data_IF_066623822437
#
_entry.id   IF_066623822437
#
_cell.length_a   1.000
_cell.length_b   1.000
_cell.length_c   1.000
_cell.angle_alpha   90.00
_cell.angle_beta   90.00
_cell.angle_gamma   90.00
#
_symmetry.space_group_name_H-M   'P 1'
#
loop_
_entity.id
_entity.type
_entity.pdbx_description
1 polymer ?
#
# COMPACT_ATOMS: atom_id res chain seq x y z
N UNK A 1 -1.81 -0.05 -18.36
CA UNK A 1 -1.11 1.17 -18.37
C UNK A 1 -0.13 1.43 -17.58
N UNK A 2 0.37 2.51 -17.50
CA UNK A 2 1.33 2.63 -16.40
C UNK A 2 0.62 3.69 -15.62
N UNK A 3 0.71 4.04 -14.40
CA UNK A 3 0.05 5.08 -13.85
C UNK A 3 1.06 5.91 -13.96
N UNK A 4 -0.07 7.26 -14.38
CA UNK A 4 1.06 8.31 -14.57
C UNK A 4 1.61 9.27 -13.59
N UNK A 5 1.52 8.74 -12.16
CA UNK A 5 2.02 9.63 -10.99
C UNK A 5 3.65 8.65 -11.19
N UNK A 6 4.46 10.02 -10.60
CA UNK A 6 6.01 10.00 -11.03
C UNK A 6 6.28 8.25 -9.66
N UNK A 7 7.53 7.98 -10.30
CA UNK A 7 8.15 6.71 -9.34
C UNK A 7 8.47 7.20 -7.95
N UNK A 8 7.77 6.17 -7.02
CA UNK A 8 8.56 6.40 -5.90
C UNK A 8 9.79 6.17 -5.45
N UNK A 9 10.62 6.58 -4.43
CA UNK A 9 12.38 6.45 -4.34
C UNK A 9 11.71 5.90 -3.02
N UNK A 10 12.50 4.17 -3.48
CA UNK A 10 12.30 3.61 -1.38
C UNK A 10 14.07 3.50 -1.04
N UNK A 11 13.57 3.91 0.51
CA UNK A 11 15.17 3.58 1.29
C UNK A 11 14.56 2.60 1.88
N UNK A 12 16.04 1.54 2.41
CA UNK A 12 15.62 0.37 3.33
C UNK A 12 16.90 0.53 3.86
N UNK A 13 16.97 0.53 5.23
CA UNK A 13 17.95 0.17 6.10
C UNK A 13 17.74 -0.96 6.58
N UNK A 14 19.45 -1.91 7.03
CA UNK A 14 19.62 -2.14 8.09
C UNK A 14 21.13 -2.80 8.75
N UNK A 15 21.69 -3.40 8.56
CA UNK A 15 23.09 -3.21 9.08
C UNK A 15 23.87 -4.61 8.54
N UNK A 16 25.37 -3.99 8.10
CA UNK A 16 26.25 -4.58 7.55
C UNK A 16 26.81 -5.83 8.71
N UNK A 17 27.76 -6.44 8.22
CA UNK A 17 28.23 -7.69 8.56
C UNK A 17 29.09 -7.75 9.80
N UNK A 18 29.84 -5.68 9.95
CA UNK A 18 29.70 -5.83 10.90
C UNK A 18 29.35 -5.37 12.22
N UNK A 19 28.16 -5.08 12.09
CA UNK A 19 26.99 -5.01 13.12
C UNK A 19 26.34 -2.98 12.83
N UNK A 20 27.32 -2.28 12.48
CA UNK A 20 26.55 -0.88 12.45
C UNK A 20 25.76 -0.73 11.31
N UNK A 21 25.01 0.03 10.93
CA UNK A 21 23.34 0.61 10.23
C UNK A 21 23.92 0.98 8.90
N UNK A 22 23.02 0.53 7.71
CA UNK A 22 23.71 0.94 6.68
C UNK A 22 22.06 0.84 5.80
N UNK A 23 22.29 1.42 4.34
CA UNK A 23 21.44 1.43 3.18
C UNK A 23 21.69 0.23 3.00
N UNK A 24 20.20 -0.36 2.57
CA UNK A 24 20.41 -2.20 2.26
C UNK A 24 19.98 -1.61 0.69
N UNK A 25 19.04 -0.61 0.52
CA UNK A 25 18.26 -0.44 -1.07
C UNK A 25 17.91 0.87 -0.81
N UNK A 26 18.50 1.28 -2.08
CA UNK A 26 17.96 2.87 -2.43
C UNK A 26 17.57 2.64 -3.93
N UNK A 27 16.32 2.42 -3.93
CA UNK A 27 15.34 2.20 -5.87
C UNK A 27 14.33 3.37 -5.97
N UNK A 28 13.75 2.57 -6.98
CA UNK A 28 12.65 3.15 -7.75
C UNK A 28 11.60 2.21 -7.21
N UNK A 29 10.68 2.04 -6.94
CA UNK A 29 9.72 1.24 -6.24
C UNK A 29 8.39 0.84 -7.93
N UNK A 30 8.66 -0.02 -8.25
CA UNK A 30 7.84 -0.78 -9.41
C UNK A 30 6.66 -0.79 -9.39
N UNK A 31 5.87 -0.58 -10.04
CA UNK A 31 4.14 -1.32 -10.17
C UNK A 31 4.03 -2.50 -10.64
N UNK A 32 3.15 -2.97 -10.37
CA UNK A 32 2.30 -4.07 -11.03
C UNK A 32 0.87 -3.59 -11.63
N UNK A 33 0.41 -4.03 -12.12
CA UNK A 33 -0.93 -3.71 -12.46
C UNK A 33 -2.08 -4.75 -11.99
N UNK A 34 -2.67 -4.30 -11.64
CA UNK A 34 -3.30 -5.35 -10.77
C UNK A 34 -5.06 -5.13 -11.09
N UNK A 35 -6.06 -6.41 -11.23
CA UNK A 35 -7.60 -6.40 -11.54
C UNK A 35 -7.44 -4.46 -10.78
N UNK A 36 -8.83 -4.10 -12.11
CA UNK A 36 -9.56 -2.81 -12.42
C UNK A 36 -8.55 -1.90 -12.50
N UNK A 37 -7.12 -2.31 -13.40
CA UNK A 37 -5.71 -1.59 -13.74
C UNK A 37 -5.64 -0.07 -12.73
N UNK A 38 -5.72 -0.31 -11.32
CA UNK A 38 -4.93 -0.07 -10.32
C UNK A 38 -3.18 -0.59 -10.10
N UNK A 39 -2.55 0.39 -10.14
CA UNK A 39 -1.09 0.46 -10.02
C UNK A 39 -0.83 0.15 -8.61
N UNK A 40 -0.43 -0.92 -8.44
CA UNK A 40 -0.45 -1.68 -7.01
C UNK A 40 1.55 -2.09 -7.07
N UNK A 41 2.33 -1.00 -6.17
CA UNK A 41 3.77 -0.83 -5.45
C UNK A 41 4.11 -1.60 -4.37
N UNK A 42 4.35 -2.87 -3.94
CA UNK A 42 4.64 -3.43 -2.90
C UNK A 42 6.19 -2.64 -2.42
N UNK A 43 5.83 -1.99 -0.96
CA UNK A 43 7.02 -1.17 -0.30
C UNK A 43 7.70 -2.35 0.76
N UNK A 44 6.82 -2.98 1.23
CA UNK A 44 7.71 -3.58 2.31
C UNK A 44 6.26 -4.51 3.03
N UNK A 45 7.16 -6.07 3.33
CA UNK A 45 5.99 -6.93 3.79
C UNK A 45 6.80 -8.04 5.11
N UNK A 46 5.85 -7.54 5.87
CA UNK A 46 6.56 -8.82 7.26
C UNK A 46 5.54 -9.94 7.71
N UNK A 47 5.82 -11.05 8.10
CA UNK A 47 4.97 -12.07 8.26
C UNK A 47 4.37 -12.40 9.49
N UNK A 48 4.92 -11.65 10.31
CA UNK A 48 4.48 -11.68 11.91
C UNK A 48 5.23 -9.98 12.00
N UNK A 49 3.90 -9.85 13.74
CA UNK A 49 3.70 -8.87 14.01
C UNK A 49 4.32 -9.36 16.00
N UNK A 50 5.26 -8.96 16.59
CA UNK A 50 6.05 -8.45 15.97
C UNK A 50 6.97 -9.14 14.84
N UNK A 51 7.47 -8.11 14.06
CA UNK A 51 8.48 -8.47 12.74
C UNK A 51 9.78 -9.10 13.12
N UNK A 52 9.73 -9.95 12.25
CA UNK A 52 11.56 -10.58 12.21
C UNK A 52 12.20 -9.98 11.14
N UNK A 53 13.57 -8.94 11.28
CA UNK A 53 14.25 -8.04 11.04
C UNK A 53 15.57 -8.75 10.64
N UNK A 54 15.69 -9.97 10.99
CA UNK A 54 16.89 -11.36 10.60
C UNK A 54 16.88 -11.35 9.10
N UNK A 55 15.87 -11.48 8.86
CA UNK A 55 15.87 -11.42 7.12
C UNK A 55 16.63 -10.94 6.26
N UNK A 56 17.62 -11.28 5.43
CA UNK A 56 18.58 -11.06 4.66
C UNK A 56 18.29 -10.13 3.39
N UNK A 57 16.71 -10.58 2.79
CA UNK A 57 16.09 -10.61 1.42
C UNK A 57 15.34 -9.28 1.24
N UNK A 58 15.08 -9.13 0.52
CA UNK A 58 14.15 -7.64 -0.24
C UNK A 58 13.34 -8.26 -0.04
N UNK A 59 11.83 -7.84 1.10
CA UNK A 59 10.36 -8.26 1.38
C UNK A 59 9.18 -7.47 0.62
N UNK A 60 9.84 -6.67 -0.40
CA UNK A 60 9.15 -5.87 -1.43
C UNK A 60 8.60 -6.71 -2.79
N UNK A 61 9.56 -7.92 -2.82
CA UNK A 61 9.46 -8.71 -3.91
C UNK A 61 8.87 -9.61 -3.92
N UNK A 62 8.25 -9.96 -2.43
CA UNK A 62 6.76 -11.20 -1.98
C UNK A 62 5.82 -10.88 -3.07
N UNK A 63 5.09 -12.51 -3.02
CA UNK A 63 3.91 -12.50 -4.06
C UNK A 63 2.82 -11.30 -3.14
N UNK A 64 1.57 -10.96 -4.00
CA UNK A 64 1.43 -10.03 -3.68
C UNK A 64 -0.21 -10.62 -2.60
N UNK A 65 0.42 -10.46 -1.31
CA UNK A 65 -0.79 -10.79 -0.28
C UNK A 65 -2.07 -9.72 0.27
N UNK A 66 -3.14 -9.96 0.48
CA UNK A 66 -4.33 -9.25 1.20
C UNK A 66 -4.36 -9.00 2.33
N UNK A 67 -3.80 -10.43 3.22
CA UNK A 67 -4.12 -10.91 4.54
C UNK A 67 -2.70 -11.66 4.66
N UNK A 68 -2.04 -10.91 5.91
CA UNK A 68 -0.78 -12.13 6.61
C UNK A 68 -1.09 -11.25 8.45
N UNK A 69 -0.05 -12.18 8.80
CA UNK A 69 -0.04 -12.22 10.45
C UNK A 69 0.84 -10.91 10.92
N UNK A 70 1.34 -9.92 9.67
CA UNK A 70 2.56 -9.34 10.32
C UNK A 70 1.75 -7.66 9.55
N UNK A 71 2.41 -7.08 8.88
CA UNK A 71 2.61 -5.96 7.88
C UNK A 71 2.64 -5.85 6.40
N UNK A 72 1.72 -5.13 5.88
CA UNK A 72 1.76 -5.26 3.81
C UNK A 72 2.18 -3.44 3.84
N UNK A 73 3.07 -3.21 3.73
CA UNK A 73 2.90 -1.24 3.40
C UNK A 73 3.08 -1.45 1.26
N UNK A 74 1.97 -0.82 1.16
CA UNK A 74 2.33 -0.54 -0.26
C UNK A 74 1.76 0.73 -0.64
N UNK A 75 1.66 1.10 -1.70
CA UNK A 75 1.13 2.29 -2.76
C UNK A 75 -0.20 1.47 -3.91
N UNK A 76 -0.94 2.20 -3.68
CA UNK A 76 -2.11 1.64 -4.96
C UNK A 76 -2.70 3.01 -5.40
N UNK A 77 -2.49 3.09 -6.88
CA UNK A 77 -3.17 4.24 -7.29
C UNK A 77 -3.97 4.05 -8.47
N UNK A 78 -5.14 4.35 -8.23
CA UNK A 78 -6.62 3.87 -8.37
C UNK A 78 -6.41 4.83 -9.84
N UNK A 79 -7.09 4.34 -11.19
CA UNK A 79 -7.01 4.75 -12.12
C UNK A 79 -8.48 6.02 -12.18
N UNK A 80 -8.39 6.98 -12.86
CA UNK A 80 -9.32 7.86 -13.19
C UNK A 80 -11.25 6.98 -13.30
N UNK A 81 -12.31 7.41 -13.13
CA UNK A 81 -13.20 6.53 -13.37
C UNK A 81 -13.66 5.33 -12.91
N UNK A 82 -12.65 4.97 -11.85
CA UNK A 82 -12.41 3.19 -11.46
C UNK A 82 -13.64 3.54 -9.79
N UNK A 83 -13.68 1.94 -10.16
CA UNK A 83 -14.80 1.92 -8.90
C UNK A 83 -14.12 0.59 -8.30
N UNK A 84 -13.22 0.52 -6.88
CA UNK A 84 -12.61 -0.62 -6.14
C UNK A 84 -13.99 -1.52 -5.72
N UNK A 85 -13.44 -2.77 -5.25
CA UNK A 85 -13.93 -3.69 -5.02
C UNK A 85 -14.42 -3.60 -3.41
N UNK A 86 -15.76 -3.99 -3.16
CA UNK A 86 -16.13 -3.79 -1.72
C UNK A 86 -15.56 -5.15 -1.13
N UNK A 87 -14.58 -5.08 -0.30
CA UNK A 87 -13.94 -6.19 0.70
C UNK A 87 -13.59 -5.81 2.09
N UNK A 88 -13.41 -6.87 2.62
CA UNK A 88 -13.39 -6.78 4.21
C UNK A 88 -11.72 -7.57 4.36
N UNK A 89 -11.01 -6.85 5.68
CA UNK A 89 -10.03 -7.79 6.11
C UNK A 89 -9.94 -7.83 7.30
N UNK A 90 -9.43 -8.63 7.85
CA UNK A 90 -9.07 -9.06 9.35
C UNK A 90 -7.62 -7.94 9.70
N UNK A 91 -7.86 -7.15 9.38
CA UNK A 91 -6.27 -6.20 9.63
C UNK A 91 -6.79 -4.45 10.33
N UNK A 92 -5.82 -3.75 10.84
CA UNK A 92 -5.96 -2.59 10.74
C UNK A 92 -5.30 -1.88 9.92
N UNK A 93 -5.87 -1.04 8.93
CA UNK A 93 -4.93 -0.50 7.73
C UNK A 93 -4.95 1.32 8.19
N UNK A 94 -4.06 1.59 8.06
CA UNK A 94 -3.50 3.17 8.26
C UNK A 94 -3.22 3.66 6.68
N UNK A 95 -4.27 4.36 5.86
CA UNK A 95 -4.70 5.02 4.64
C UNK A 95 -4.10 6.93 4.55
N UNK A 96 -2.93 6.75 3.76
CA UNK A 96 -2.87 7.83 3.76
C UNK A 96 -3.01 8.43 2.16
N UNK A 97 -3.31 9.72 1.91
CA UNK A 97 -3.26 9.71 0.43
C UNK A 97 -2.11 11.07 0.16
N UNK A 98 -1.75 10.13 -0.84
CA UNK A 98 -0.62 10.84 -1.22
C UNK A 98 -0.62 12.16 -2.23
N UNK A 99 -1.44 11.85 -2.90
CA UNK A 99 -2.00 12.94 -3.93
C UNK A 99 -3.30 13.10 -4.63
N UNK A 100 -3.43 13.83 -4.78
CA UNK A 100 -5.10 14.21 -5.45
C UNK A 100 -6.19 13.56 -4.51
N UNK A 101 -7.41 13.20 -4.70
CA UNK A 101 -8.44 12.44 -3.62
C UNK A 101 -9.08 11.16 -4.39
N UNK A 102 -9.61 10.53 -3.70
CA UNK A 102 -10.43 9.27 -3.87
C UNK A 102 -11.70 9.69 -3.13
N UNK A 103 -12.52 8.19 -2.95
CA UNK A 103 -13.74 8.65 -2.09
C UNK A 103 -13.81 7.09 -1.14
N UNK A 104 -13.61 6.76 -0.13
CA UNK A 104 -14.41 6.12 0.63
C UNK A 104 -15.59 5.73 1.04
N UNK A 105 -15.72 4.29 0.35
CA UNK A 105 -16.94 3.75 0.02
C UNK A 105 -17.40 2.29 1.76
N UNK A 106 -18.51 2.76 2.11
CA UNK A 106 -18.51 1.68 3.09
C UNK A 106 -19.94 0.84 2.58
N UNK A 107 -19.81 -0.29 3.34
CA UNK A 107 -21.09 -0.79 3.05
C UNK A 107 -22.78 -0.76 3.62
N UNK A 108 -22.39 0.37 4.35
CA UNK A 108 -24.29 0.97 4.96
C UNK A 108 -24.17 2.25 3.79
N UNK A 109 -23.72 1.81 3.08
CA UNK A 109 -23.69 2.88 1.18
C UNK A 109 -22.95 4.31 1.82
N UNK A 110 -22.41 4.81 2.54
CA UNK A 110 -21.79 6.46 3.05
C UNK A 110 -20.52 6.30 2.57
N UNK A 111 -20.15 7.77 1.98
CA UNK A 111 -19.31 7.90 1.07
C UNK A 111 -18.25 9.16 1.42
N UNK A 112 -17.33 9.02 1.68
CA UNK A 112 -16.48 9.89 2.39
C UNK A 112 -15.45 10.37 1.16
N UNK A 113 -15.35 11.21 0.58
CA UNK A 113 -13.70 12.07 0.03
C UNK A 113 -12.86 11.91 1.11
N UNK A 114 -11.72 11.42 0.68
CA UNK A 114 -10.48 11.37 0.88
C UNK A 114 -9.42 12.62 0.22
N UNK A 115 -8.74 13.68 0.59
CA UNK A 115 -7.90 14.53 0.17
C UNK A 115 -6.95 14.39 0.37
N UNK A 116 -5.29 14.66 -0.58
CA UNK A 116 -4.30 14.95 -0.41
C UNK A 116 -4.07 14.89 0.85
N UNK A 117 -3.22 14.32 1.22
CA UNK A 117 -2.98 14.27 3.11
C UNK A 117 -3.90 13.72 3.95
N UNK A 118 -5.37 13.43 3.49
CA UNK A 118 -5.78 12.73 4.60
C UNK A 118 -5.75 11.40 4.46
N UNK A 119 -5.75 11.16 6.33
CA UNK A 119 -5.41 9.50 6.87
C UNK A 119 -6.79 9.07 7.15
N UNK A 120 -7.13 7.76 6.96
CA UNK A 120 -7.77 7.03 7.18
C UNK A 120 -7.40 5.96 8.02
N UNK A 121 -8.21 5.70 9.24
CA UNK A 121 -7.71 4.38 10.05
C UNK A 121 -8.70 3.69 9.67
N UNK A 122 -8.73 2.36 9.15
CA UNK A 122 -9.83 1.28 8.84
C UNK A 122 -9.46 0.14 9.73
N UNK A 123 -10.66 -0.26 10.68
CA UNK A 123 -10.86 -0.84 11.66
C UNK A 123 -11.17 -2.26 11.47
N UNK A 124 -10.62 -3.27 9.69
CA UNK A 124 -11.64 -4.21 9.28
C UNK A 124 -13.23 -4.01 9.26
N UNK A 125 -13.04 -3.26 8.27
CA UNK A 125 -14.25 -2.66 8.30
C UNK A 125 -14.50 -3.08 6.61
N UNK A 126 -15.59 -3.58 6.21
CA UNK A 126 -16.40 -3.63 4.35
C UNK A 126 -15.76 -2.25 4.44
N UNK A 127 -15.27 -2.45 3.07
CA UNK A 127 -15.11 -1.28 2.54
C UNK A 127 -14.08 -0.84 0.72
N UNK A 128 -14.67 -0.22 -0.21
CA UNK A 128 -14.37 0.20 -1.42
C UNK A 128 -13.54 1.46 -1.72
N UNK A 129 -12.74 1.69 -2.22
CA UNK A 129 -11.65 3.07 -2.68
C UNK A 129 -12.50 3.25 -4.31
N UNK A 130 -13.34 4.18 -4.59
CA UNK A 130 -13.71 4.95 -5.77
C UNK A 130 -12.53 6.01 -6.01
N UNK A 131 -12.57 6.18 -7.64
CA UNK A 131 -11.90 7.11 -8.13
C UNK A 131 -13.12 7.75 -8.81
N UNK A 132 -13.47 8.35 -8.84
CA UNK A 132 -14.62 9.21 -9.65
C UNK A 132 -13.71 10.30 -10.60
N UNK A 133 -13.04 10.11 -10.32
CA UNK A 133 -11.90 11.83 -11.00
C UNK A 133 -11.83 11.70 -12.35
N UNK A 134 -11.40 12.50 -13.25
CA UNK A 134 -10.84 12.41 -15.05
C UNK A 134 -9.33 12.11 -14.50
#
# INVERSE_FOLDING_TARGET
>A
MTSPLPPLRRIVTGHNDAGPATVKYDDKATAKIVPHDAALRSLWITDSSPADLSSPGDNADAEVRIINNGSIFRIVDFPPRSSGHMHRTISIDYVIVQKAAVVLVLDDGSKTPVGEGDVVVQQGTMHGWDNPTD
#
